data_IF_743822394218
#
_entry.id   IF_743822394218
#
_cell.length_a   1.000
_cell.length_b   1.000
_cell.length_c   1.000
_cell.angle_alpha   90.00
_cell.angle_beta   90.00
_cell.angle_gamma   90.00
#
_symmetry.space_group_name_H-M   'P 1'
#
loop_
_entity.id
_entity.type
_entity.pdbx_description
1 polymer ?
#
# COMPACT_ATOMS: atom_id res chain seq x y z
N UNK A 1 -21.13 -16.80 1.79
CA UNK A 1 -20.31 -16.28 1.98
C UNK A 1 -19.09 -16.66 2.39
N UNK A 2 -17.93 -16.14 2.45
CA UNK A 2 -16.48 -17.29 2.60
C UNK A 2 -15.53 -15.62 2.60
N UNK A 3 -14.75 -15.75 3.73
CA UNK A 3 -13.85 -14.69 3.54
C UNK A 3 -12.21 -15.53 3.98
N UNK A 4 -11.79 -15.38 2.81
CA UNK A 4 -10.29 -15.50 3.35
C UNK A 4 -9.17 -14.55 3.37
N UNK A 5 -8.54 -14.18 4.28
CA UNK A 5 -7.12 -13.48 4.29
C UNK A 5 -6.05 -14.18 3.82
N UNK A 6 -5.42 -13.65 2.19
CA UNK A 6 -4.68 -13.78 1.81
C UNK A 6 -3.23 -13.52 1.93
N UNK A 7 -3.32 -12.38 2.91
CA UNK A 7 -2.22 -11.36 3.19
C UNK A 7 -2.32 -10.34 4.16
N UNK A 8 -1.65 -9.28 4.67
CA UNK A 8 -2.54 -8.27 5.67
C UNK A 8 -2.90 -8.73 6.98
N UNK A 9 -2.86 -9.80 7.31
CA UNK A 9 -3.42 -11.20 8.73
C UNK A 9 -1.62 -11.74 8.98
N UNK A 10 -1.66 -11.07 10.37
CA UNK A 10 -0.44 -11.62 10.92
C UNK A 10 1.03 -10.64 10.62
N UNK A 11 0.87 -10.03 9.31
CA UNK A 11 1.47 -9.12 8.65
C UNK A 11 1.34 -7.44 8.79
N UNK A 12 2.22 -6.77 8.29
CA UNK A 12 1.89 -5.48 8.27
C UNK A 12 1.49 -4.68 6.74
N UNK A 13 2.50 -6.05 6.24
CA UNK A 13 2.44 -5.84 4.39
C UNK A 13 1.44 -6.72 3.74
N UNK A 14 1.35 -6.01 2.33
CA UNK A 14 1.02 -7.64 1.64
C UNK A 14 -0.50 -8.00 1.85
N UNK A 15 -1.72 -6.89 2.06
CA UNK A 15 -3.04 -6.51 1.97
C UNK A 15 -3.77 -7.19 0.81
N UNK A 16 -4.77 -8.86 1.43
CA UNK A 16 -5.16 -9.39 0.20
C UNK A 16 -5.80 -10.05 0.90
N UNK A 17 -7.74 -9.73 0.59
CA UNK A 17 -8.60 -9.94 1.33
C UNK A 17 -9.61 -10.61 0.00
N UNK A 18 -9.77 -12.41 0.25
CA UNK A 18 -10.54 -12.97 -0.89
C UNK A 18 -12.21 -12.86 -0.39
N UNK A 19 -12.98 -11.98 -0.79
CA UNK A 19 -14.47 -12.32 -0.39
C UNK A 19 -14.96 -13.58 -1.63
N UNK A 20 -16.04 -14.29 -1.17
CA UNK A 20 -16.49 -15.47 -2.10
C UNK A 20 -18.18 -15.88 -1.39
N UNK A 21 -19.01 -15.76 -2.66
CA UNK A 21 -19.82 -15.80 -2.70
C UNK A 21 -20.30 -17.20 -3.68
N UNK A 22 -21.97 -17.80 -3.24
CA UNK A 22 -22.22 -18.46 -4.70
C UNK A 22 -22.36 -18.07 -5.91
N UNK A 23 -21.67 -17.15 -5.84
CA UNK A 23 -22.26 -16.35 -7.44
C UNK A 23 -20.93 -15.73 -7.88
N UNK A 24 -20.43 -14.91 -7.00
CA UNK A 24 -19.39 -13.91 -7.13
C UNK A 24 -17.66 -14.14 -6.31
N UNK A 25 -16.64 -14.13 -6.94
CA UNK A 25 -15.57 -13.62 -6.42
C UNK A 25 -14.85 -12.18 -6.37
N UNK A 26 -14.56 -11.82 -5.63
CA UNK A 26 -13.77 -10.16 -5.37
C UNK A 26 -12.92 -9.97 -4.81
N UNK A 27 -11.66 -9.89 -5.17
CA UNK A 27 -10.15 -9.10 -4.13
C UNK A 27 -10.42 -8.17 -3.36
N UNK A 28 -10.54 -7.90 -2.44
CA UNK A 28 -9.82 -6.44 -1.90
C UNK A 28 -8.77 -6.76 -1.69
N UNK A 29 -8.27 -5.63 -2.35
CA UNK A 29 -6.48 -5.21 -2.19
C UNK A 29 -5.36 -6.24 -3.00
N UNK A 30 -4.81 -6.20 -3.78
CA UNK A 30 -3.46 -6.86 -4.27
C UNK A 30 -2.07 -6.72 -4.01
N UNK A 31 -1.69 -6.43 -2.68
CA UNK A 31 -0.47 -6.01 -1.72
C UNK A 31 0.76 -6.65 -1.81
N UNK A 32 1.72 -6.27 -2.17
CA UNK A 32 3.09 -6.67 -2.13
C UNK A 32 3.58 -6.70 -0.34
N UNK A 33 4.33 -7.52 -0.30
CA UNK A 33 5.18 -7.96 1.12
C UNK A 33 6.20 -7.21 0.92
N UNK A 34 6.59 -6.43 2.06
CA UNK A 34 7.77 -5.45 1.59
C UNK A 34 8.37 -5.78 3.66
N UNK A 35 9.41 -5.54 3.39
CA UNK A 35 10.51 -5.66 4.63
C UNK A 35 11.44 -6.36 4.61
N UNK A 36 12.29 -7.24 5.48
CA UNK A 36 12.85 -8.33 5.26
C UNK A 36 13.10 -8.68 3.82
N UNK A 37 14.28 -9.78 3.50
CA UNK A 37 13.90 -10.43 2.33
C UNK A 37 13.48 -11.73 2.10
N UNK A 38 12.85 -12.49 3.85
CA UNK A 38 12.19 -13.35 3.69
C UNK A 38 10.67 -12.82 3.50
N UNK A 39 10.00 -11.72 3.67
CA UNK A 39 8.99 -11.21 3.35
C UNK A 39 8.76 -10.76 1.73
N UNK A 40 9.93 -10.38 1.38
CA UNK A 40 9.90 -10.01 -0.21
C UNK A 40 10.21 -10.99 -0.68
N UNK A 41 10.12 -12.32 -0.37
CA UNK A 41 10.20 -13.96 -1.24
C UNK A 41 8.69 -14.51 -1.60
N UNK A 42 7.82 -13.84 -0.29
CA UNK A 42 6.88 -14.09 -0.42
C UNK A 42 5.45 -13.63 -2.04
N UNK A 43 5.98 -12.38 -2.23
CA UNK A 43 5.69 -11.84 -3.63
C UNK A 43 5.98 -12.69 -4.59
N UNK A 44 6.81 -13.83 -4.37
CA UNK A 44 7.29 -14.78 -5.87
C UNK A 44 6.10 -16.02 -5.59
N UNK A 45 5.58 -16.16 -4.81
CA UNK A 45 4.43 -17.42 -4.24
C UNK A 45 3.37 -17.19 -5.11
N UNK A 46 2.83 -18.04 -5.77
CA UNK A 46 1.21 -18.13 -5.98
C UNK A 46 -0.04 -17.30 -4.99
N UNK A 47 -0.78 -16.38 -6.15
CA UNK A 47 -1.34 -15.35 -5.51
C UNK A 47 -2.55 -15.94 -4.35
N UNK A 48 -2.66 -17.42 -4.56
CA UNK A 48 -3.46 -18.11 -3.44
C UNK A 48 -4.88 -17.97 -4.61
N UNK A 49 -5.21 -17.20 -5.32
CA UNK A 49 -6.43 -17.48 -6.37
C UNK A 49 -5.98 -17.73 -7.69
N UNK A 50 -7.22 -17.95 -8.54
CA UNK A 50 -7.21 -18.01 -9.98
C UNK A 50 -7.95 -17.01 -10.61
N UNK A 51 -6.90 -15.71 -11.38
CA UNK A 51 -7.58 -14.48 -11.82
C UNK A 51 -8.21 -15.12 -12.60
N UNK A 52 -8.81 -15.76 -13.86
CA UNK A 52 -9.51 -15.78 -14.37
C UNK A 52 -11.20 -16.15 -13.57
N UNK A 53 -11.01 -16.43 -12.28
CA UNK A 53 -11.91 -16.63 -11.41
C UNK A 53 -12.88 -15.65 -10.72
N UNK A 54 -12.07 -14.07 -10.83
CA UNK A 54 -12.29 -13.26 -10.13
C UNK A 54 -13.08 -12.25 -10.73
N UNK A 55 -14.28 -11.87 -10.57
CA UNK A 55 -15.45 -10.38 -10.96
C UNK A 55 -14.77 -9.10 -10.58
N UNK A 56 -14.49 -9.12 -9.53
CA UNK A 56 -13.70 -7.70 -9.37
C UNK A 56 -12.55 -7.74 -8.32
N UNK A 57 -11.38 -6.64 -8.44
CA UNK A 57 -10.88 -6.17 -7.72
C UNK A 57 -11.17 -4.99 -6.88
N UNK A 58 -11.44 -4.93 -5.86
CA UNK A 58 -11.63 -3.49 -5.12
C UNK A 58 -10.58 -2.94 -4.52
N UNK A 59 -9.78 -1.75 -4.61
CA UNK A 59 -8.51 -1.45 -4.15
C UNK A 59 -8.88 0.01 -3.14
N UNK A 60 -8.29 -0.38 -1.98
CA UNK A 60 -8.15 0.83 -1.10
C UNK A 60 -7.54 1.56 -1.47
N UNK A 61 -6.57 2.22 -1.18
CA UNK A 61 -5.51 2.81 -1.61
C UNK A 61 -4.49 2.35 -2.63
N UNK A 62 -3.28 3.33 -2.62
CA UNK A 62 -1.95 3.24 -3.55
C UNK A 62 -0.89 2.74 -3.29
N UNK A 63 -1.08 2.31 -2.06
CA UNK A 63 1.08 1.73 -1.31
C UNK A 63 0.65 1.02 -2.14
N UNK A 64 1.96 0.32 -2.45
CA UNK A 64 2.43 -1.14 -2.57
C UNK A 64 1.78 -2.01 -2.19
N UNK A 65 2.03 -2.21 -0.86
CA UNK A 65 0.87 -3.29 -0.28
C UNK A 65 0.16 -3.68 -0.17
N UNK A 66 -0.80 -2.41 -0.82
CA UNK A 66 -2.17 -2.66 -1.22
C UNK A 66 -2.43 -2.99 -2.61
N UNK A 67 -1.72 -2.37 -3.79
CA UNK A 67 -1.88 -2.58 -5.03
C UNK A 67 -0.51 -3.21 -5.73
N UNK A 68 0.85 -3.46 -5.17
CA UNK A 68 1.74 -4.07 -5.84
C UNK A 68 2.10 -5.31 -6.31
N UNK A 69 0.90 -5.92 -5.92
CA UNK A 69 0.81 -7.51 -7.28
C UNK A 69 -0.19 -7.77 -8.15
N UNK A 70 -0.65 -6.40 -8.51
CA UNK A 70 -1.78 -5.96 -9.58
C UNK A 70 -1.43 -6.44 -11.16
N UNK A 71 0.21 -6.09 -11.18
CA UNK A 71 0.83 -6.81 -12.58
C UNK A 71 0.70 -8.44 -12.43
N UNK A 72 1.13 -8.68 -11.86
CA UNK A 72 1.09 -10.27 -11.38
C UNK A 72 -0.01 -10.94 -11.56
N UNK A 73 -0.95 -10.31 -10.95
CA UNK A 73 -2.39 -10.75 -11.08
C UNK A 73 -3.25 -10.75 -12.38
N UNK A 74 -2.62 -9.80 -13.33
CA UNK A 74 -2.91 -9.19 -14.50
C UNK A 74 -2.35 -10.54 -15.54
N UNK A 75 -1.07 -10.62 -14.94
CA UNK A 75 -0.04 -11.65 -16.03
C UNK A 75 -0.62 -13.04 -15.35
N UNK A 76 -1.01 -13.62 -14.65
CA UNK A 76 -1.70 -14.96 -14.11
C UNK A 76 -3.22 -14.57 -14.53
N UNK A 77 -3.80 -13.95 -15.67
CA UNK A 77 -5.06 -14.24 -16.40
C UNK A 77 -6.17 -13.73 -15.79
N UNK A 78 -6.09 -12.44 -14.76
CA UNK A 78 -7.08 -11.56 -14.58
C UNK A 78 -7.27 -10.74 -15.69
N UNK A 79 -8.22 -10.39 -15.78
CA UNK A 79 -8.92 -9.28 -16.93
C UNK A 79 -10.15 -8.63 -16.72
N UNK A 80 -10.64 -8.53 -15.27
CA UNK A 80 -11.82 -8.13 -14.68
C UNK A 80 -11.87 -6.60 -14.52
N UNK A 81 -12.59 -5.72 -14.34
CA UNK A 81 -12.36 -4.38 -13.32
C UNK A 81 -11.56 -4.72 -12.48
N UNK A 82 -10.83 -3.21 -12.15
CA UNK A 82 -10.00 -3.03 -10.62
C UNK A 82 -10.87 -1.43 -10.80
N UNK A 83 -11.70 -1.53 -9.49
CA UNK A 83 -12.22 -0.25 -8.75
C UNK A 83 -11.10 0.32 -7.79
N UNK A 84 -11.26 1.67 -8.06
CA UNK A 84 -10.76 2.55 -7.12
C UNK A 84 -11.67 3.95 -7.02
N UNK A 85 -10.67 4.73 -6.25
CA UNK A 85 -11.34 6.35 -6.64
C UNK A 85 -9.83 7.06 -7.96
N UNK A 86 -10.64 8.28 -8.27
CA UNK A 86 -9.59 8.61 -8.97
C UNK A 86 -8.53 8.72 -8.97
N UNK A 87 -8.08 9.50 -7.35
CA UNK A 87 -7.10 9.62 -6.87
C UNK A 87 -5.78 8.29 -6.58
N UNK A 88 -6.58 7.67 -6.14
CA UNK A 88 -5.88 6.00 -5.75
C UNK A 88 -5.44 5.75 -7.49
N UNK A 89 -6.48 5.48 -8.59
CA UNK A 89 -5.75 5.00 -9.60
C UNK A 89 -4.42 5.98 -10.51
N UNK A 90 -4.23 7.50 -10.19
CA UNK A 90 -3.76 8.25 -10.66
C UNK A 90 -2.05 7.85 -9.69
N UNK A 91 -2.36 7.24 -8.47
CA UNK A 91 -1.27 7.36 -7.68
C UNK A 91 -1.09 5.77 -7.42
N UNK A 92 -1.66 4.78 -7.96
CA UNK A 92 -1.07 3.36 -8.17
C UNK A 92 -0.32 3.47 -9.77
N UNK A 93 -0.81 4.14 -10.44
CA UNK A 93 -0.27 4.21 -12.06
C UNK A 93 1.07 4.90 -11.65
N UNK A 94 0.79 5.60 -10.90
CA UNK A 94 2.75 6.23 -10.98
C UNK A 94 3.76 5.62 -10.00
N UNK A 95 2.81 4.31 -9.18
CA UNK A 95 3.88 3.68 -8.41
C UNK A 95 3.96 2.42 -9.05
N UNK A 96 3.09 2.00 -9.66
CA UNK A 96 3.22 0.45 -10.63
C UNK A 96 4.23 0.27 -11.51
N UNK A 97 3.90 1.78 -12.43
CA UNK A 97 5.14 1.97 -13.29
C UNK A 97 6.85 1.80 -12.80
N UNK A 98 6.82 2.88 -11.52
CA UNK A 98 8.00 3.02 -10.99
C UNK A 98 8.72 1.35 -10.58
N UNK A 99 7.58 1.05 -9.95
CA UNK A 99 8.09 0.02 -9.56
C UNK A 99 8.16 -1.40 -10.57
N UNK A 100 7.75 -1.56 -11.19
CA UNK A 100 8.36 -2.32 -12.50
C UNK A 100 9.35 -1.64 -12.90
N UNK A 101 10.07 -0.33 -13.76
CA UNK A 101 10.73 -0.31 -13.88
C UNK A 101 12.56 -0.35 -12.83
N UNK A 102 12.35 -0.55 -11.58
CA UNK A 102 13.03 -0.54 -10.83
C UNK A 102 13.60 -1.93 -10.96
N UNK A 103 12.35 -2.93 -10.83
CA UNK A 103 12.44 -4.52 -10.97
C UNK A 103 12.93 -5.07 -11.85
N UNK A 104 12.74 -4.01 -13.25
CA UNK A 104 13.69 -4.80 -14.09
C UNK A 104 15.33 -4.07 -14.05
N UNK A 105 15.65 -3.11 -13.24
CA UNK A 105 17.21 -2.31 -13.22
C UNK A 105 17.73 -3.22 -12.13
N UNK A 106 17.10 -3.91 -11.20
CA UNK A 106 17.77 -4.83 -10.26
C UNK A 106 18.00 -5.81 -10.86
N UNK A 107 17.43 -6.57 -11.45
CA UNK A 107 17.44 -7.73 -12.10
C UNK A 107 18.66 -7.63 -13.43
N UNK A 108 18.55 -6.45 -13.90
CA UNK A 108 19.33 -6.43 -15.26
C UNK A 108 20.94 -5.91 -14.21
N UNK A 109 20.90 -5.38 -13.37
CA UNK A 109 22.53 -5.17 -12.48
C UNK A 109 22.49 -6.42 -11.94
N UNK A 110 21.94 -7.50 -11.19
CA UNK A 110 22.39 -8.75 -10.74
C UNK A 110 22.93 -9.42 -11.62
N UNK A 111 22.07 -9.62 -12.81
CA UNK A 111 22.86 -10.52 -14.10
C UNK A 111 24.21 -10.18 -14.82
N UNK A 112 24.26 -8.18 -14.67
CA UNK A 112 25.92 -8.02 -14.93
C UNK A 112 26.62 -8.19 -13.83
N UNK A 113 26.18 -8.36 -12.50
CA UNK A 113 27.29 -8.46 -11.71
C UNK A 113 27.38 -9.91 -11.25
N UNK A 114 26.28 -11.26 -11.80
CA UNK A 114 27.21 -12.49 -11.50
C UNK A 114 27.65 -13.05 -13.05
N UNK A 115 27.60 -12.38 -13.97
CA UNK A 115 28.32 -12.77 -15.05
C UNK A 115 29.88 -12.32 -14.71
N UNK A 116 29.90 -10.94 -13.81
CA UNK A 116 32.03 -10.85 -13.54
C UNK A 116 32.44 -11.37 -12.32
N UNK A 117 31.34 -12.26 -11.75
CA UNK A 117 31.54 -12.65 -10.33
C UNK A 117 30.52 -14.02 -10.38
N UNK A 118 31.54 -14.96 -11.38
CA UNK A 118 30.52 -16.01 -11.56
C UNK A 118 30.71 -17.48 -10.15
N UNK A 119 31.62 -17.58 -9.73
CA UNK A 119 32.34 -17.96 -8.43
C UNK A 119 31.55 -17.46 -7.23
N UNK A 120 31.65 -16.18 -7.29
CA UNK A 120 30.72 -15.56 -5.99
C UNK A 120 29.41 -15.86 -6.19
N UNK A 121 28.69 -15.66 -7.35
CA UNK A 121 27.35 -15.73 -7.26
C UNK A 121 26.89 -17.41 -7.15
N UNK A 122 27.59 -18.61 -7.96
CA UNK A 122 27.48 -19.73 -7.48
C UNK A 122 27.16 -20.20 -6.15
N UNK A 123 28.22 -19.41 -5.20
CA UNK A 123 28.35 -19.51 -3.85
C UNK A 123 27.07 -18.80 -3.10
N UNK A 124 26.41 -17.64 -3.58
CA UNK A 124 25.94 -16.94 -2.62
C UNK A 124 23.67 -16.89 -3.23
N UNK A 125 23.50 -17.92 -4.37
CA UNK A 125 22.51 -18.69 -4.97
C UNK A 125 22.62 -19.78 -4.08
N UNK A 126 23.23 -20.59 -3.69
CA UNK A 126 23.63 -21.85 -2.86
C UNK A 126 22.88 -21.60 -1.95
N UNK A 127 23.77 -20.18 -1.09
CA UNK A 127 22.95 -19.45 0.38
C UNK A 127 21.91 -19.07 0.94
N UNK A 128 21.52 -18.36 -0.23
CA UNK A 128 20.11 -17.89 -0.42
C UNK A 128 18.85 -18.84 -0.91
N UNK A 129 19.53 -19.25 -1.83
CA UNK A 129 18.47 -20.27 -2.38
C UNK A 129 18.51 -21.57 -1.43
N UNK A 130 18.98 -21.94 -0.17
CA UNK A 130 18.51 -23.07 1.07
C UNK A 130 17.89 -21.69 2.18
N UNK A 131 17.99 -20.24 2.47
CA UNK A 131 16.92 -20.07 3.19
C UNK A 131 15.80 -19.18 2.50
N UNK A 132 15.91 -18.67 1.39
CA UNK A 132 14.47 -18.92 0.51
C UNK A 132 13.52 -19.57 0.34
N UNK A 133 13.71 -20.89 0.36
CA UNK A 133 13.44 -22.31 0.25
C UNK A 133 12.52 -22.52 1.41
N UNK A 134 13.20 -22.54 2.96
CA UNK A 134 12.56 -22.42 3.93
C UNK A 134 11.77 -21.18 4.19
N UNK A 135 11.89 -19.91 3.94
CA UNK A 135 11.09 -19.00 3.92
C UNK A 135 9.90 -19.33 2.65
N UNK A 136 10.03 -19.64 1.78
CA UNK A 136 9.06 -19.90 0.94
C UNK A 136 8.26 -21.11 1.47
N UNK A 137 8.95 -22.60 1.96
CA UNK A 137 7.89 -23.20 1.99
C UNK A 137 7.35 -22.87 3.44
N UNK A 138 7.52 -22.45 4.84
CA UNK A 138 6.86 -21.47 5.45
C UNK A 138 5.88 -20.69 5.28
N UNK A 139 6.22 -19.56 4.18
CA UNK A 139 4.68 -18.88 4.06
C UNK A 139 3.52 -19.93 3.25
N UNK A 140 4.30 -20.70 2.37
CA UNK A 140 2.94 -21.58 1.92
C UNK A 140 2.30 -22.43 2.52
N UNK A 141 2.95 -23.05 3.88
CA UNK A 141 2.04 -23.88 4.91
C UNK A 141 1.69 -22.68 5.27
N UNK A 142 2.01 -21.56 6.09
CA UNK A 142 1.36 -20.37 6.65
C UNK A 142 0.00 -19.81 5.70
N UNK A 143 0.24 -19.92 4.59
CA UNK A 143 -1.05 -19.35 3.74
C UNK A 143 -1.64 -20.82 3.78
N UNK A 144 -2.03 -21.52 3.64
CA UNK A 144 -2.14 -23.20 3.66
C UNK A 144 -2.97 -22.90 5.04
N UNK A 145 -2.56 -23.01 5.95
CA UNK A 145 -2.97 -22.95 7.42
C UNK A 145 -3.40 -21.83 8.07
N UNK A 146 -3.67 -21.12 7.66
CA UNK A 146 -4.59 -19.41 8.19
C UNK A 146 -6.02 -19.91 7.25
N UNK A 147 -6.65 -20.74 7.11
CA UNK A 147 -7.95 -21.20 6.98
C UNK A 147 -8.91 -21.07 8.27
N UNK A 148 -9.98 -20.89 7.92
CA UNK A 148 -11.04 -20.92 9.10
C UNK A 148 -11.28 -20.48 10.34
N UNK A 149 -10.51 -18.76 10.47
CA UNK A 149 -11.46 -18.36 11.66
C UNK A 149 -12.78 -18.95 11.93
N UNK A 150 -12.52 -19.73 12.69
CA UNK A 150 -13.82 -20.54 13.52
C UNK A 150 -14.71 -19.65 13.85
N UNK A 151 -15.70 -19.22 13.94
CA UNK A 151 -16.85 -18.57 13.69
C UNK A 151 -16.93 -18.84 15.27
N UNK A 152 -16.81 -18.06 16.41
CA UNK A 152 -17.41 -18.61 17.79
C UNK A 152 -18.74 -18.99 17.62
N UNK A 153 -18.86 -20.04 17.74
CA UNK A 153 -20.47 -20.40 17.89
C UNK A 153 -20.43 -20.03 19.23
N UNK A 154 -21.53 -19.55 19.84
CA UNK A 154 -22.38 -19.66 20.69
C UNK A 154 -23.08 -20.94 20.94
N UNK A 155 -22.28 -21.68 21.64
CA UNK A 155 -22.82 -23.46 21.91
C UNK A 155 -24.23 -23.21 22.33
N UNK A 156 -25.04 -23.53 21.37
CA UNK A 156 -26.17 -24.32 22.04
C UNK A 156 -25.90 -25.84 22.38
N UNK A 157 -25.97 -26.56 23.97
CA UNK A 157 -26.07 -27.51 24.25
C UNK A 157 -26.98 -28.56 23.59
N UNK A 158 -26.53 -29.72 22.69
CA UNK A 158 -26.77 -30.51 21.87
C UNK A 158 -26.55 -31.47 20.53
N UNK A 159 -25.35 -30.55 20.09
CA UNK A 159 -25.08 -31.20 18.95
C UNK A 159 -23.81 -31.70 19.13
N UNK A 160 -23.67 -33.31 18.46
CA UNK A 160 -22.41 -33.74 18.58
C UNK A 160 -21.52 -33.15 17.46
N UNK A 161 -20.10 -33.28 17.43
CA UNK A 161 -18.90 -32.86 16.86
C UNK A 161 -19.06 -33.62 15.62
N UNK A 162 -19.29 -33.22 14.52
CA UNK A 162 -18.71 -33.48 12.90
C UNK A 162 -17.20 -34.15 13.62
N UNK A 163 -16.76 -34.97 12.91
CA UNK A 163 -15.59 -35.54 12.58
C UNK A 163 -14.31 -34.29 11.76
N UNK A 164 -13.62 -33.89 12.39
CA UNK A 164 -12.46 -32.85 11.83
C UNK A 164 -11.89 -32.94 10.84
N UNK A 165 -11.30 -32.26 9.84
CA UNK A 165 -10.26 -32.90 8.71
C UNK A 165 -9.24 -34.36 9.23
N UNK A 166 -9.54 -34.77 8.53
CA UNK A 166 -8.25 -35.96 8.64
C UNK A 166 -6.99 -35.85 8.51
N UNK A 167 -6.00 -35.69 9.82
CA UNK A 167 -4.97 -34.92 10.44
C UNK A 167 -3.57 -36.15 9.14
N UNK A 168 -3.91 -37.41 9.21
CA UNK A 168 -3.07 -37.58 7.84
C UNK A 168 -3.07 -37.64 6.29
N UNK A 169 -4.35 -36.57 5.65
CA UNK A 169 -4.47 -35.84 4.75
C UNK A 169 -4.03 -34.73 4.48
N UNK A 170 -3.14 -33.97 5.58
CA UNK A 170 -2.79 -32.91 5.88
C UNK A 170 -1.04 -32.68 5.49
N UNK A 171 -1.05 -33.99 6.29
CA UNK A 171 0.57 -34.48 6.15
C UNK A 171 0.60 -34.97 4.63
N UNK A 172 0.00 -35.34 3.65
CA UNK A 172 0.26 -35.66 2.47
C UNK A 172 0.22 -35.11 1.33
N UNK A 173 -0.37 -33.57 1.87
CA UNK A 173 -0.17 -32.61 0.51
C UNK A 173 1.27 -31.73 0.51
N UNK A 174 2.42 -32.13 -0.01
CA UNK A 174 3.45 -31.65 -0.48
C UNK A 174 3.35 -30.20 -0.61
N UNK A 175 3.67 -29.40 -0.17
CA UNK A 175 3.59 -28.12 -0.79
C UNK A 175 4.49 -28.08 -2.09
N UNK A 176 3.49 -27.67 -3.59
CA UNK A 176 3.91 -27.95 -4.56
C UNK A 176 5.27 -26.54 -4.79
N UNK A 177 6.65 -27.84 -5.22
CA UNK A 177 7.89 -27.11 -5.50
C UNK A 177 7.58 -25.87 -6.29
N UNK A 178 7.64 -24.76 -5.64
CA UNK A 178 7.77 -23.69 -6.27
C UNK A 178 8.86 -23.05 -6.52
N UNK A 179 8.87 -23.40 -8.02
CA UNK A 179 10.46 -22.60 -8.32
C UNK A 179 10.26 -21.09 -8.54
N UNK A 180 11.06 -20.83 -7.78
CA UNK A 180 11.21 -19.37 -7.69
C UNK A 180 12.62 -18.88 -8.82
N UNK A 181 12.57 -18.35 -9.28
CA UNK A 181 13.58 -17.59 -10.15
C UNK A 181 13.96 -15.99 -10.00
N UNK A 182 15.07 -16.05 -8.04
CA UNK A 182 15.06 -14.59 -7.53
C UNK A 182 15.71 -13.70 -8.53
N UNK A 183 16.81 -13.94 -9.61
CA UNK A 183 17.36 -13.01 -10.69
C UNK A 183 16.42 -12.28 -11.19
N UNK A 184 15.27 -13.13 -11.73
CA UNK A 184 13.96 -12.24 -12.48
C UNK A 184 13.58 -11.15 -11.86
N UNK A 185 12.83 -9.93 -12.90
CA UNK A 185 12.42 -9.41 -12.11
C UNK A 185 10.70 -9.46 -11.49
N UNK A 186 10.56 -8.96 -10.63
CA UNK A 186 8.75 -9.23 -10.18
C UNK A 186 8.35 -9.84 -11.26
N UNK A 187 8.00 -8.03 -11.91
CA UNK A 187 7.68 -8.06 -12.55
C UNK A 187 7.91 -6.70 -13.61
N UNK A 188 7.18 -6.46 -14.68
CA UNK A 188 7.59 -5.50 -15.58
C UNK A 188 7.29 -4.11 -15.96
N UNK A 189 7.87 -3.01 -16.28
CA UNK A 189 6.92 -2.00 -16.92
C UNK A 189 6.00 -1.87 -17.84
N UNK A 190 6.08 -3.14 -18.46
CA UNK A 190 5.05 -3.57 -19.44
C UNK A 190 3.80 -4.32 -18.87
N UNK A 191 4.51 -5.36 -18.08
CA UNK A 191 3.17 -5.74 -16.78
C UNK A 191 2.31 -4.92 -16.17
N UNK A 192 3.45 -3.81 -15.40
CA UNK A 192 1.99 -2.52 -14.97
C UNK A 192 1.57 -2.01 -15.85
N UNK A 193 1.99 -1.49 -17.14
CA UNK A 193 0.76 -0.74 -18.07
C UNK A 193 -0.50 -1.64 -18.42
N UNK A 194 0.31 -2.99 -18.11
CA UNK A 194 -1.04 -3.67 -18.76
C UNK A 194 -2.52 -3.50 -17.58
N UNK A 195 -2.38 -3.42 -16.23
CA UNK A 195 -3.09 -3.03 -15.52
C UNK A 195 -3.92 -1.97 -15.72
N UNK A 196 -3.37 -0.64 -16.38
CA UNK A 196 -4.25 0.77 -16.25
C UNK A 196 -5.48 0.27 -17.06
N UNK A 197 -5.21 -0.02 -18.04
CA UNK A 197 -7.05 -0.57 -18.66
C UNK A 197 -8.00 -0.71 -18.35
N UNK A 198 -7.57 -1.78 -17.22
CA UNK A 198 -8.83 -2.58 -16.09
C UNK A 198 -9.20 -1.38 -15.20
N UNK A 199 -8.72 -0.31 -14.71
CA UNK A 199 -9.03 0.36 -13.64
C UNK A 199 -10.61 1.16 -13.95
N UNK A 200 -11.42 1.13 -12.91
CA UNK A 200 -12.67 1.59 -12.84
C UNK A 200 -12.88 2.42 -12.14
N UNK A 201 -13.03 3.88 -12.29
CA UNK A 201 -13.00 5.08 -11.11
C UNK A 201 -14.59 4.86 -10.44
N UNK A 202 -14.40 5.03 -9.06
CA UNK A 202 -15.75 4.87 -8.41
C UNK A 202 -15.30 6.50 -7.25
N UNK A 203 -16.52 7.37 -7.39
CA UNK A 203 -16.62 8.44 -6.27
C UNK A 203 -16.75 8.19 -5.09
N UNK A 204 -16.72 8.74 -4.28
CA UNK A 204 -17.44 8.33 -2.86
C UNK A 204 -18.81 8.81 -2.64
N UNK A 205 -19.22 7.91 -1.66
CA UNK A 205 -20.47 7.77 -1.41
C UNK A 205 -21.56 6.98 -2.52
N UNK A 206 -20.77 6.85 -3.50
CA UNK A 206 -21.82 6.65 -5.06
C UNK A 206 -22.19 4.60 -4.24
N UNK A 207 -23.16 4.25 -4.06
CA UNK A 207 -23.48 2.68 -4.30
C UNK A 207 -22.91 1.93 -6.13
N UNK A 208 -22.26 0.64 -5.84
CA UNK A 208 -22.13 0.10 -7.30
C UNK A 208 -22.14 -0.98 -7.17
N UNK A 209 -22.38 -1.92 -7.87
CA UNK A 209 -22.79 -3.14 -8.04
C UNK A 209 -20.92 -3.24 -8.64
N UNK A 210 -20.76 -3.94 -8.25
CA UNK A 210 -19.11 -4.28 -8.71
C UNK A 210 -19.05 -5.93 -8.73
N UNK A 211 -20.12 -6.61 -8.69
CA UNK A 211 -20.08 -8.58 -9.00
C UNK A 211 -21.40 -8.67 -8.41
N UNK A 212 -21.98 -9.94 -9.11
CA UNK A 212 -23.41 -10.34 -8.95
C UNK A 212 -23.42 -10.42 -7.56
N UNK A 213 -24.45 -9.52 -6.93
CA UNK A 213 -24.92 -9.75 -5.66
C UNK A 213 -24.36 -8.80 -4.14
N UNK A 214 -23.26 -8.13 -5.09
CA UNK A 214 -22.02 -7.29 -4.52
C UNK A 214 -22.01 -5.74 -4.57
N UNK A 215 -22.42 -5.04 -3.68
CA UNK A 215 -22.27 -3.73 -4.18
C UNK A 215 -21.24 -2.93 -2.71
N UNK A 216 -20.21 -2.29 -3.70
CA UNK A 216 -19.54 -1.52 -3.41
C UNK A 216 -19.89 0.02 -2.79
N UNK A 217 -19.43 0.39 -1.58
CA UNK A 217 -19.49 2.02 -1.42
C UNK A 217 -18.04 1.97 -1.08
N UNK A 218 -17.46 3.55 -1.61
CA UNK A 218 -16.19 3.43 -1.35
C UNK A 218 -16.37 5.13 -0.37
N UNK A 219 -15.67 5.18 0.95
CA UNK A 219 -16.17 6.24 1.55
C UNK A 219 -14.17 6.81 2.14
N UNK A 220 -14.15 8.10 2.53
CA UNK A 220 -13.07 8.36 2.90
C UNK A 220 -12.39 7.63 4.03
N UNK A 221 -11.51 7.33 3.25
CA UNK A 221 -10.24 6.91 5.12
C UNK A 221 -9.26 7.92 5.52
N UNK A 222 -9.24 8.74 4.82
CA UNK A 222 -8.20 9.50 5.32
C UNK A 222 -6.70 9.27 5.56
N UNK A 223 -6.14 8.85 4.92
CA UNK A 223 -4.49 8.25 4.69
C UNK A 223 -3.91 8.38 3.85
N UNK A 224 -4.11 8.50 2.56
CA UNK A 224 -3.39 9.31 1.69
C UNK A 224 -4.59 9.94 0.52
N UNK A 225 -4.05 10.57 -0.68
CA UNK A 225 -4.80 11.09 -1.89
C UNK A 225 -6.04 10.02 -1.95
N UNK A 226 -7.09 9.89 -1.83
CA UNK A 226 -7.99 9.26 -2.68
C UNK A 226 -8.13 7.99 -1.54
N UNK A 227 -7.58 7.65 -0.85
CA UNK A 227 -8.00 6.47 0.14
C UNK A 227 -9.18 5.79 0.45
N UNK A 228 -9.94 4.89 0.42
CA UNK A 228 -11.30 4.73 0.67
C UNK A 228 -10.98 3.64 1.92
N UNK A 229 -11.90 4.03 2.78
CA UNK A 229 -13.00 2.80 3.29
C UNK A 229 -13.71 1.93 2.42
N UNK A 230 -13.71 0.31 1.75
CA UNK A 230 -14.63 -0.34 1.57
C UNK A 230 -15.65 -1.08 2.29
N UNK A 231 -17.02 -0.16 1.83
CA UNK A 231 -18.07 -1.13 2.66
C UNK A 231 -19.05 -1.48 1.54
N UNK A 232 -19.22 -3.04 1.86
CA UNK A 232 -19.74 -4.04 1.11
C UNK A 232 -21.36 -4.54 1.25
N UNK A 233 -22.35 -4.24 0.55
CA UNK A 233 -23.07 -4.91 1.15
C UNK A 233 -23.42 -6.35 -0.08
N UNK A 234 -23.64 -7.45 0.77
CA UNK A 234 -23.30 -8.97 0.02
C UNK A 234 -25.13 -9.81 0.22
N UNK A 235 -25.06 -10.30 -0.75
CA UNK A 235 -26.46 -11.24 -1.04
C UNK A 235 -25.69 -12.53 -1.39
N UNK A 236 -25.35 -13.22 -0.69
CA UNK A 236 -24.16 -14.91 -1.24
C UNK A 236 -25.66 -15.82 -2.30
N UNK A 237 -26.94 -15.70 -2.02
CA UNK A 237 -27.87 -16.34 -3.15
C UNK A 237 -28.97 -15.54 -2.78
N UNK A 238 -29.72 -15.36 -3.93
CA UNK A 238 -30.66 -14.84 -4.20
C UNK A 238 -32.16 -15.39 -3.02
N UNK A 239 -32.65 -14.28 -2.07
CA UNK A 239 -33.18 -14.78 -0.88
C UNK A 239 -32.48 -15.08 0.56
N UNK A 240 -31.52 -14.40 0.00
CA UNK A 240 -30.76 -14.85 1.14
C UNK A 240 -30.48 -13.14 2.16
N UNK A 241 -30.50 -12.86 3.32
CA UNK A 241 -30.12 -11.97 4.35
C UNK A 241 -28.93 -10.81 3.42
N UNK A 242 -29.00 -9.90 3.56
CA UNK A 242 -27.80 -8.71 3.31
C UNK A 242 -26.98 -8.82 4.17
N UNK A 243 -25.53 -8.87 3.87
CA UNK A 243 -24.56 -8.90 5.28
C UNK A 243 -23.82 -7.41 4.75
N UNK A 244 -23.02 -6.67 5.77
CA UNK A 244 -22.11 -5.31 5.32
C UNK A 244 -21.04 -6.22 6.07
N UNK A 245 -20.39 -5.86 4.88
CA UNK A 245 -18.92 -6.00 5.36
C UNK A 245 -17.77 -5.00 5.48
N UNK A 246 -17.30 -3.92 5.88
CA UNK A 246 -16.44 -3.41 6.14
C UNK A 246 -14.64 -3.82 5.73
N UNK A 247 -14.01 -3.42 4.80
CA UNK A 247 -12.53 -3.19 5.42
C UNK A 247 -12.22 -1.81 4.99
N UNK A 248 -11.32 -1.53 6.35
CA UNK A 248 -10.67 -0.30 6.53
C UNK A 248 -9.50 0.58 5.59
N UNK A 249 -9.02 -0.50 4.71
CA UNK A 249 -7.73 -0.19 4.29
C UNK A 249 -6.98 0.16 5.43
N UNK A 250 -6.14 1.17 5.32
CA UNK A 250 -5.25 2.00 6.04
C UNK A 250 -5.94 3.08 6.55
N UNK A 251 -6.09 3.61 7.54
CA UNK A 251 -6.80 4.83 8.30
C UNK A 251 -5.96 5.88 8.65
N UNK A 252 -6.49 7.31 7.91
CA UNK A 252 -5.69 8.26 8.44
C UNK A 252 -6.05 8.68 10.23
N UNK A 253 -5.52 9.43 10.78
CA UNK A 253 -5.88 10.22 11.95
C UNK A 253 -6.93 11.50 11.56
N UNK A 254 -7.50 11.69 12.48
CA UNK A 254 -8.34 12.92 12.01
C UNK A 254 -7.60 14.13 12.69
N UNK A 255 -7.40 15.52 11.61
CA UNK A 255 -6.67 16.46 11.66
C UNK A 255 -5.58 16.46 10.65
N UNK A 256 -5.58 15.22 9.70
CA UNK A 256 -4.48 15.44 8.85
C UNK A 256 -4.57 16.24 8.03
N UNK A 257 -3.57 17.29 8.00
CA UNK A 257 -3.47 18.03 6.35
C UNK A 257 -3.79 17.71 5.15
N UNK A 258 -4.46 18.55 4.71
CA UNK A 258 -4.57 18.70 2.90
C UNK A 258 -5.69 17.52 2.71
N UNK A 259 -6.24 16.31 3.32
CA UNK A 259 -7.16 15.24 3.21
C UNK A 259 -7.85 15.42 3.94
N UNK A 260 -9.19 15.15 3.70
CA UNK A 260 -10.30 14.75 4.91
C UNK A 260 -10.00 13.65 5.48
N UNK A 261 -10.46 14.10 7.02
CA UNK A 261 -10.59 12.92 7.75
C UNK A 261 -11.20 11.56 7.54
N UNK A 262 -11.12 10.57 8.58
CA UNK A 262 -11.78 9.70 8.16
C UNK A 262 -13.06 9.50 8.71
N UNK A 263 -14.07 9.06 7.40
CA UNK A 263 -15.67 8.63 7.59
C UNK A 263 -15.72 7.73 8.77
N UNK A 264 -16.79 8.19 9.89
CA UNK A 264 -17.63 7.25 10.30
C UNK A 264 -18.05 5.98 9.63
N UNK A 265 -17.72 5.17 10.03
CA UNK A 265 -19.15 4.00 9.19
C UNK A 265 -19.83 3.29 10.36
N UNK A 266 -21.08 2.83 10.41
CA UNK A 266 -22.07 2.41 10.71
C UNK A 266 -22.92 1.65 10.88
N UNK A 267 -22.88 0.45 11.27
CA UNK A 267 -23.79 -0.92 10.55
C UNK A 267 -23.11 -1.64 10.11
N UNK A 268 -22.07 -2.52 10.17
CA UNK A 268 -21.82 -3.68 9.63
C UNK A 268 -21.92 -5.07 10.63
N UNK A 269 -22.17 -5.98 9.97
CA UNK A 269 -21.88 -7.19 9.94
C UNK A 269 -20.53 -7.60 10.41
N UNK A 270 -19.83 -7.39 9.58
CA UNK A 270 -18.58 -7.78 9.63
C UNK A 270 -17.53 -6.68 9.56
N UNK A 271 -16.56 -6.40 10.39
CA UNK A 271 -15.51 -5.40 10.11
C UNK A 271 -13.61 -5.90 10.18
N UNK A 272 -13.61 -5.68 8.98
CA UNK A 272 -11.55 -6.02 8.61
C UNK A 272 -11.16 -4.57 8.94
N UNK A 273 -10.29 -4.11 9.95
CA UNK A 273 -9.58 -3.47 10.45
C UNK A 273 -7.94 -3.41 10.72
N UNK A 274 -7.11 -2.34 10.49
CA UNK A 274 -6.11 -2.07 10.23
C UNK A 274 -5.39 -2.12 11.37
N UNK A 275 -4.79 -2.68 12.49
CA UNK A 275 -3.74 -2.84 13.74
C UNK A 275 -2.52 -2.30 13.94
N UNK A 276 -2.05 -1.41 12.55
CA UNK A 276 -0.63 -1.40 12.43
C UNK A 276 -0.16 -0.28 13.62
N UNK A 277 -0.28 0.37 14.77
CA UNK A 277 -0.19 0.93 15.73
C UNK A 277 -1.25 0.46 16.66
N UNK A 278 -1.76 -0.76 16.75
CA UNK A 278 -2.78 -1.63 17.72
C UNK A 278 -1.96 -1.40 18.82
N UNK A 279 -2.69 -0.54 19.89
CA UNK A 279 -2.29 -0.89 21.33
C UNK A 279 -1.01 0.28 21.58
N UNK A 280 -0.67 1.10 20.78
CA UNK A 280 0.33 2.06 20.90
C UNK A 280 -0.45 3.47 20.88
N UNK A 281 0.06 4.32 21.83
CA UNK A 281 -0.36 6.15 21.70
C UNK A 281 0.69 6.33 20.58
N UNK A 282 0.55 7.71 19.96
CA UNK A 282 1.18 8.77 19.38
C UNK A 282 1.39 9.76 20.05
N UNK A 283 2.91 10.55 20.26
CA UNK A 283 3.14 11.85 20.96
C UNK A 283 1.72 12.25 19.81
N UNK A 284 1.41 13.85 20.94
CA UNK A 284 0.87 14.93 20.21
C UNK A 284 0.91 15.59 19.47
N UNK A 285 0.19 15.66 18.19
CA UNK A 285 0.72 16.90 17.06
C UNK A 285 1.37 17.87 17.40
N UNK A 286 1.13 18.83 18.42
CA UNK A 286 1.88 20.03 18.74
C UNK A 286 3.34 19.88 19.08
N UNK A 287 2.98 18.39 19.70
CA UNK A 287 4.55 18.20 20.58
C UNK A 287 5.57 17.73 19.13
N UNK A 288 5.13 17.04 18.07
CA UNK A 288 6.05 16.56 17.16
C UNK A 288 6.33 18.31 16.10
N UNK A 289 5.07 19.03 16.07
CA UNK A 289 5.78 20.46 15.52
C UNK A 289 6.47 21.28 16.48
N UNK A 290 6.33 21.14 17.93
CA UNK A 290 7.56 21.92 18.48
C UNK A 290 8.88 21.39 18.49
N UNK A 291 9.21 19.97 18.16
CA UNK A 291 10.40 19.37 17.95
C UNK A 291 10.82 19.50 16.75
N UNK A 292 10.09 19.82 15.55
CA UNK A 292 10.33 20.14 14.81
C UNK A 292 10.83 21.51 14.67
N UNK A 293 10.71 22.27 14.40
CA UNK A 293 10.59 24.00 14.85
C UNK A 293 12.06 23.71 15.52
N UNK A 294 12.02 23.64 16.92
CA UNK A 294 12.92 23.79 17.57
C UNK A 294 14.51 23.10 16.79
N UNK A 295 14.63 21.74 16.14
CA UNK A 295 15.43 21.04 14.89
C UNK A 295 15.83 21.98 14.19
N UNK A 296 14.74 22.45 13.22
CA UNK A 296 15.06 23.27 12.21
C UNK A 296 16.06 25.16 12.51
N UNK A 297 15.28 25.32 13.77
CA UNK A 297 15.91 26.56 14.29
C UNK A 297 17.48 26.20 14.90
N UNK A 298 17.67 25.24 15.50
CA UNK A 298 18.98 24.53 15.80
C UNK A 298 19.76 24.08 14.67
N UNK A 299 19.22 23.64 13.43
CA UNK A 299 19.75 23.40 12.21
C UNK A 299 20.54 24.61 11.23
N UNK A 300 19.70 25.68 11.08
CA UNK A 300 20.27 26.72 10.95
C UNK A 300 21.14 27.29 11.49
N UNK A 301 20.99 27.71 13.09
CA UNK A 301 22.22 28.02 14.03
C UNK A 301 23.84 27.21 13.94
N UNK A 302 23.54 26.13 13.88
CA UNK A 302 24.62 25.00 13.27
C UNK A 302 24.85 25.30 11.66
N UNK A 303 24.40 25.82 10.97
CA UNK A 303 24.39 25.81 9.34
C UNK A 303 24.45 24.66 9.11
N UNK A 304 24.13 23.79 9.37
CA UNK A 304 23.84 22.45 9.34
C UNK A 304 22.96 21.53 7.84
N UNK A 305 22.43 20.75 8.18
CA UNK A 305 21.68 20.22 7.14
C UNK A 305 20.60 19.09 7.78
N UNK A 306 19.34 19.14 7.85
CA UNK A 306 18.33 17.97 8.34
C UNK A 306 17.94 17.26 7.05
N UNK A 307 18.24 16.24 7.41
CA UNK A 307 17.66 14.72 6.70
C UNK A 307 16.31 14.56 7.12
N UNK A 308 15.10 14.46 6.22
CA UNK A 308 13.57 13.82 6.48
C UNK A 308 13.70 12.79 5.69
N UNK A 309 14.08 11.84 5.96
CA UNK A 309 13.51 10.35 5.44
C UNK A 309 11.91 10.44 4.98
N UNK A 310 11.26 10.14 4.08
CA UNK A 310 9.56 10.60 4.02
C UNK A 310 9.01 9.37 2.69
N UNK A 311 8.21 8.82 3.30
CA UNK A 311 7.20 8.17 2.21
C UNK A 311 6.62 9.09 0.73
N UNK A 312 6.89 8.83 -0.36
CA UNK A 312 7.31 9.73 -1.47
C UNK A 312 5.76 10.34 -1.48
N UNK A 313 4.72 9.51 -0.95
CA UNK A 313 3.02 9.61 -1.33
C UNK A 313 2.47 9.51 0.47
N UNK A 314 1.68 10.90 0.76
CA UNK A 314 1.09 11.02 1.78
C UNK A 314 2.31 11.78 2.63
N UNK A 315 2.91 11.20 2.93
CA UNK A 315 3.88 11.39 4.75
C UNK A 315 5.31 12.91 3.75
N UNK A 316 5.64 12.87 2.53
CA UNK A 316 6.11 14.26 2.15
C UNK A 316 5.26 15.00 1.58
N UNK A 317 4.08 15.06 1.45
CA UNK A 317 3.18 16.17 1.38
C UNK A 317 2.37 16.85 2.66
N UNK A 318 2.39 16.23 3.50
CA UNK A 318 2.36 16.71 5.33
C UNK A 318 3.32 17.49 5.38
N UNK A 319 4.39 17.09 5.03
CA UNK A 319 5.94 17.82 5.56
C UNK A 319 6.22 19.03 4.60
N UNK A 320 5.55 19.31 3.73
CA UNK A 320 6.08 20.35 2.60
C UNK A 320 4.82 21.42 3.36
N UNK A 321 3.58 20.92 3.61
CA UNK A 321 2.48 21.68 4.39
C UNK A 321 2.76 22.09 5.38
N UNK A 322 3.43 21.38 6.18
CA UNK A 322 3.52 22.26 7.69
C UNK A 322 4.93 23.18 7.46
N UNK A 323 5.72 22.36 6.53
CA UNK A 323 6.84 23.41 6.70
C UNK A 323 6.17 24.82 6.05
N UNK A 324 5.78 25.06 5.02
CA UNK A 324 4.94 26.22 4.17
C UNK A 324 3.86 26.97 5.55
N UNK A 325 3.13 26.06 6.53
CA UNK A 325 2.54 26.95 7.75
C UNK A 325 3.25 27.19 8.54
N UNK A 326 4.48 26.89 8.98
CA UNK A 326 5.34 27.27 9.87
C UNK A 326 6.27 28.71 9.64
N UNK A 327 6.30 29.00 8.13
CA UNK A 327 7.31 29.51 7.38
C UNK A 327 5.91 31.03 7.34
N UNK A 328 4.85 30.63 7.25
CA UNK A 328 3.75 31.84 7.67
C UNK A 328 3.60 32.27 8.31
N UNK A 329 3.52 31.60 9.77
CA UNK A 329 3.37 32.07 10.96
C UNK A 329 4.71 32.72 11.65
N UNK A 330 5.84 32.65 10.66
CA UNK A 330 7.13 32.98 11.08
C UNK A 330 7.71 32.22 12.39
N UNK A 331 7.47 31.25 12.31
CA UNK A 331 7.92 29.89 13.79
C UNK A 331 9.42 29.29 13.50
N UNK A 332 9.50 29.80 11.65
CA UNK A 332 11.05 28.89 10.98
C UNK A 332 11.56 30.01 10.10
N UNK A 333 12.37 30.18 9.78
CA UNK A 333 13.27 30.59 8.82
C UNK A 333 13.04 29.93 7.49
N UNK A 334 13.09 30.74 6.68
CA UNK A 334 12.93 30.77 4.78
C UNK A 334 14.40 29.93 4.92
N UNK A 335 14.56 28.31 4.24
CA UNK A 335 15.56 27.40 4.26
C UNK A 335 15.56 26.70 2.83
N UNK A 336 16.50 26.75 2.18
CA UNK A 336 16.22 25.61 0.84
C UNK A 336 15.70 23.89 1.42
N UNK A 337 14.31 24.18 0.66
CA UNK A 337 13.94 22.48 0.40
C UNK A 337 14.09 21.97 -0.57
N UNK A 338 15.12 20.86 -0.53
CA UNK A 338 15.34 20.00 -1.61
C UNK A 338 14.61 19.15 -1.71
N UNK A 339 13.12 18.57 -2.37
CA UNK A 339 12.45 17.28 -2.44
C UNK A 339 13.16 16.52 -3.43
N UNK A 340 14.65 15.68 -2.90
CA UNK A 340 15.44 14.50 -3.83
C UNK A 340 14.33 13.22 -4.06
N UNK A 341 13.54 13.52 -4.62
CA UNK A 341 12.69 12.33 -5.18
C UNK A 341 11.74 12.68 -6.42
N UNK A 342 11.80 11.86 -7.44
CA UNK A 342 11.21 11.99 -8.88
C UNK A 342 9.53 11.47 -8.58
N UNK A 343 9.50 11.02 -8.09
CA UNK A 343 8.30 9.90 -7.40
C UNK A 343 7.50 10.86 -6.62
N UNK A 344 7.97 11.50 -5.52
CA UNK A 344 7.33 12.47 -4.07
C UNK A 344 7.14 13.71 -5.29
N UNK A 345 7.97 13.97 -6.12
CA UNK A 345 7.67 14.96 -7.08
C UNK A 345 6.51 15.22 -7.77
N UNK A 346 5.72 14.06 -8.79
CA UNK A 346 4.85 13.57 -9.12
C UNK A 346 3.58 13.32 -8.73
N UNK A 347 3.86 12.87 -7.44
CA UNK A 347 2.47 12.63 -6.68
C UNK A 347 2.42 13.76 -5.88
N UNK A 348 3.33 15.09 -5.99
CA UNK A 348 2.81 16.07 -5.45
C UNK A 348 1.89 16.60 -6.35
N UNK A 349 2.27 16.97 -7.81
CA UNK A 349 1.47 17.48 -9.04
C UNK A 349 0.16 16.49 -8.81
N UNK A 350 0.20 15.65 -8.71
CA UNK A 350 -1.17 14.57 -8.44
C UNK A 350 -1.58 15.12 -7.59
N UNK A 351 -1.89 15.28 -6.17
CA UNK A 351 -2.47 16.13 -5.24
C UNK A 351 -2.94 17.13 -5.68
N UNK A 352 -1.88 18.18 -5.94
CA UNK A 352 -2.52 19.60 -7.04
C UNK A 352 -4.01 19.80 -7.72
N UNK A 353 -3.80 18.02 -8.82
CA UNK A 353 -5.10 18.54 -9.78
C UNK A 353 -6.60 17.77 -9.04
N UNK A 354 -6.28 16.97 -7.84
CA UNK A 354 -6.99 16.56 -6.74
C UNK A 354 -7.83 17.02 -5.85
N UNK A 355 -8.13 18.63 -6.04
CA UNK A 355 -8.83 19.26 -4.64
C UNK A 355 -10.16 18.70 -4.35
N UNK A 356 -11.22 17.53 -4.88
CA UNK A 356 -12.16 17.14 -4.77
C UNK A 356 -11.59 16.44 -3.24
N UNK A 357 -10.64 15.73 -2.74
CA UNK A 357 -10.16 15.33 -2.11
C UNK A 357 -10.02 15.87 -0.49
N UNK A 358 -9.69 17.45 -0.18
CA UNK A 358 -9.07 18.45 0.43
C UNK A 358 -9.93 18.28 1.40
N UNK A 359 -9.48 18.80 2.63
CA UNK A 359 -9.98 18.59 4.08
C UNK A 359 -10.76 20.30 3.00
N UNK A 360 -11.50 21.59 4.27
CA UNK A 360 -12.16 22.19 4.37
C UNK A 360 -11.06 23.37 4.43
N UNK A 361 -9.93 23.73 5.58
CA UNK A 361 -8.65 23.68 5.42
C UNK A 361 -7.90 24.48 3.77
N UNK A 362 -7.75 22.97 3.71
CA UNK A 362 -6.97 23.41 2.45
C UNK A 362 -7.70 24.08 1.33
N UNK A 363 -8.59 23.55 1.18
CA UNK A 363 -9.68 24.32 0.28
C UNK A 363 -9.74 25.38 0.08
N UNK A 364 -9.63 26.22 1.50
CA UNK A 364 -9.81 27.91 1.09
C UNK A 364 -8.60 28.30 1.02
N UNK A 365 -7.80 28.11 1.13
CA UNK A 365 -6.19 28.17 0.94
C UNK A 365 -6.31 28.17 -0.65
N UNK A 366 -6.54 27.09 -1.75
CA UNK A 366 -6.73 26.89 -2.65
C UNK A 366 -7.52 28.35 -3.18
N UNK A 367 -8.56 28.20 -2.77
CA UNK A 367 -9.84 29.16 -3.16
C UNK A 367 -9.13 30.84 -2.94
N UNK A 368 -8.06 31.16 -2.09
CA UNK A 368 -7.76 32.01 -1.66
C UNK A 368 -6.63 32.53 -2.68
N UNK A 369 -6.04 31.52 -3.70
CA UNK A 369 -4.96 31.49 -4.66
C UNK A 369 -3.80 31.22 -4.36
N UNK A 370 -3.59 30.27 -2.97
CA UNK A 370 -2.63 29.71 -2.37
C UNK A 370 -2.26 28.44 -2.41
N UNK A 371 -1.08 28.04 -2.88
CA UNK A 371 -0.70 26.35 -3.27
C UNK A 371 -0.69 25.70 -1.94
N UNK A 372 -1.24 24.77 -1.56
CA UNK A 372 -0.65 24.28 -0.34
C UNK A 372 0.39 23.48 -0.64
N UNK A 373 0.81 23.22 -1.21
CA UNK A 373 2.20 22.31 -1.62
C UNK A 373 3.47 22.92 -2.33
N UNK A 374 3.04 24.58 -2.34
CA UNK A 374 4.18 25.76 -2.60
C UNK A 374 5.12 26.05 -1.89
N UNK A 375 6.23 25.31 -1.50
CA UNK A 375 7.31 25.87 -0.71
C UNK A 375 8.24 27.20 -1.06
N UNK A 376 7.93 28.55 -0.11
CA UNK A 376 8.61 29.27 -1.52
C UNK A 376 10.30 28.92 -1.88
N UNK A 377 11.20 28.42 -1.20
CA UNK A 377 12.41 28.33 -1.70
C UNK A 377 12.20 26.47 -2.30
N UNK A 378 11.55 25.85 -2.66
CA UNK A 378 11.60 24.43 -2.87
C UNK A 378 12.08 24.25 -4.27
N UNK A 379 13.01 22.92 -3.91
CA UNK A 379 14.00 23.26 -5.08
C UNK A 379 14.01 21.06 -6.08
N UNK A 380 13.74 21.16 -6.96
CA UNK A 380 12.97 19.91 -7.35
C UNK A 380 14.19 18.78 -7.74
N UNK A 381 14.17 18.29 -7.19
CA UNK A 381 15.83 16.98 -7.63
C UNK A 381 15.47 15.78 -8.51
N UNK A 382 15.56 15.94 -9.97
CA UNK A 382 15.03 14.59 -10.84
C UNK A 382 16.06 14.06 -11.17
N UNK A 383 17.06 14.26 -10.90
CA UNK A 383 18.17 13.77 -12.11
C UNK A 383 19.36 12.94 -10.36
N UNK A 384 19.82 11.61 -10.50
CA UNK A 384 21.17 11.24 -9.96
C UNK A 384 22.10 12.40 -9.64
N UNK A 385 22.50 12.77 -11.02
CA UNK A 385 23.64 13.30 -10.71
C UNK A 385 23.14 14.97 -9.71
N UNK A 386 22.49 15.33 -10.01
CA UNK A 386 21.75 16.68 -9.27
C UNK A 386 21.91 16.24 -7.90
N UNK A 387 21.25 15.43 -7.51
CA UNK A 387 20.98 14.52 -6.04
C UNK A 387 22.60 14.01 -5.85
N UNK A 388 24.10 13.61 -6.25
CA UNK A 388 24.93 13.76 -5.94
C UNK A 388 25.40 15.12 -5.45
N UNK A 389 25.32 16.10 -6.54
CA UNK A 389 25.97 17.41 -6.47
C UNK A 389 25.59 18.02 -4.86
N UNK A 390 24.52 17.73 -4.77
CA UNK A 390 23.88 18.27 -3.14
C UNK A 390 24.99 17.54 -2.03
N UNK A 391 24.85 16.04 -1.73
CA UNK A 391 25.66 15.65 -1.17
C UNK A 391 27.17 15.87 -0.59
N UNK A 392 27.32 16.25 -2.02
CA UNK A 392 28.81 16.68 -2.15
C UNK A 392 29.13 18.63 -1.80
N UNK A 393 28.35 19.37 -1.84
CA UNK A 393 27.73 20.84 -1.81
C UNK A 393 29.03 21.28 -0.61
N UNK A 394 29.77 21.81 -0.56
CA UNK A 394 30.14 22.99 0.72
C UNK A 394 29.52 23.04 1.55
N UNK A 395 29.02 22.67 2.73
CA UNK A 395 28.70 22.73 4.10
C UNK A 395 29.02 24.09 4.70
N UNK A 396 27.77 25.10 4.60
CA UNK A 396 28.46 26.26 5.34
C UNK A 396 28.57 26.12 6.46
N UNK A 397 30.01 26.27 6.68
CA UNK A 397 30.34 26.29 7.97
C UNK A 397 31.70 24.95 8.49
N UNK A 398 31.81 23.85 7.37
CA UNK A 398 33.20 23.18 7.37
C UNK A 398 34.43 24.20 6.75
N UNK A 399 35.16 24.81 7.80
CA UNK A 399 36.92 25.18 7.17
C UNK A 399 37.59 24.30 7.98
#
# INVERSE_FOLDING_TARGET
>A
MDLQFLGGATTVTGSRFLLSTSRAKVLVDCGMFQGSPNEAVRNRIPLGFDGGDLDAILLTHAHLDHCGLLPIAVREGYSGPIHATRGTIELATLVLLDSGRLNEEFAKRGARWEQRHPDKAAAEDKEEGATYRAAIDEAARGDAGVGEASAVETAHPGSSPSPGPDPEAELRAQPPEVNVDLDEALYTEDDAKAVLPLFRPLDYGQEVEVAPGIHATYLDAGHILGSAIIRLRVRDAEGDPERIVVFSGDLGRPGTPIIRDPTNVEGADYVIVESTYGGREHEPHEEAIRVLVETIQLVDKSKGVLLVPSFAIGRTQEIVWELDRLIERGEIPLLPLYLDSPMASKASDIYRRHGEYYDEETRRLVDSDASPLDYPDQRIVNKAKDSEAIHRAPRPGRR
#
